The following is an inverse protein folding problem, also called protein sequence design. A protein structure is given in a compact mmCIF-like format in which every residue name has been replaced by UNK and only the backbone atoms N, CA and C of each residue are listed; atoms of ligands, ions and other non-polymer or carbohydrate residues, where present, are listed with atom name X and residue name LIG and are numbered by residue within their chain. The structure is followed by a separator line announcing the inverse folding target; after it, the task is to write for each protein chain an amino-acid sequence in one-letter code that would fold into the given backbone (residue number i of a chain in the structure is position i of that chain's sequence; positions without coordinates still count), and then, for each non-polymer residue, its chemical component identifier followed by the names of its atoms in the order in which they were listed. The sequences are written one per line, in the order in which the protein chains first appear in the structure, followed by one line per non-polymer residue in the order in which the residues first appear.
data_IF_980243000248
#
_entry.id   IF_980243000248
#
_cell.length_a   1.000
_cell.length_b   1.000
_cell.length_c   1.000
_cell.angle_alpha   90.00
_cell.angle_beta   90.00
_cell.angle_gamma   90.00
#
_symmetry.space_group_name_H-M   'P 1'
#
loop_
_entity.id
_entity.type
_entity.pdbx_description
1 polymer ?
#
# COMPACT_ATOMS: atom_id res chain seq x y z
N UNK A 1 48.97 -21.37 -30.92
CA UNK A 1 47.47 -21.70 -29.91
C UNK A 1 47.76 -23.55 -29.17
N UNK A 2 47.75 -23.34 -27.41
CA UNK A 2 47.54 -24.10 -26.56
C UNK A 2 46.11 -24.66 -26.88
N UNK A 3 45.92 -26.03 -26.80
CA UNK A 3 44.72 -26.71 -26.23
C UNK A 3 44.80 -26.73 -24.74
N UNK A 4 43.77 -26.41 -24.77
CA UNK A 4 43.21 -26.56 -23.11
C UNK A 4 42.92 -28.54 -23.03
N UNK A 5 42.93 -29.05 -21.76
CA UNK A 5 42.82 -30.33 -21.53
C UNK A 5 41.83 -30.37 -21.58
N UNK A 6 41.20 -31.65 -21.86
CA UNK A 6 40.03 -32.34 -22.07
C UNK A 6 39.27 -32.58 -20.51
N UNK A 7 39.88 -32.53 -19.69
CA UNK A 7 38.96 -32.48 -18.03
C UNK A 7 38.72 -31.20 -17.66
N UNK A 8 39.13 -29.86 -17.77
CA UNK A 8 38.28 -28.61 -17.56
C UNK A 8 37.28 -28.20 -18.58
N UNK A 9 36.83 -29.24 -19.60
CA UNK A 9 35.48 -28.86 -20.02
C UNK A 9 34.31 -29.86 -19.29
N UNK A 10 34.80 -30.98 -18.61
CA UNK A 10 33.70 -31.93 -17.90
C UNK A 10 33.57 -31.39 -16.61
N UNK A 11 34.55 -30.46 -15.71
CA UNK A 11 33.84 -29.48 -14.72
C UNK A 11 33.19 -28.61 -14.54
N UNK A 12 33.05 -27.99 -15.76
CA UNK A 12 31.73 -26.70 -16.39
C UNK A 12 30.70 -27.59 -16.93
N UNK A 13 30.83 -28.66 -17.29
CA UNK A 13 29.17 -29.49 -17.86
C UNK A 13 28.32 -29.63 -16.52
N UNK A 14 29.16 -30.12 -15.02
CA UNK A 14 27.98 -29.87 -13.97
C UNK A 14 27.52 -29.16 -13.55
N UNK A 15 28.25 -27.87 -13.35
CA UNK A 15 28.16 -26.54 -12.78
C UNK A 15 26.73 -25.82 -13.95
N UNK A 16 26.68 -26.23 -14.58
CA UNK A 16 25.50 -25.62 -15.83
C UNK A 16 24.62 -26.49 -15.83
N UNK A 17 24.07 -27.72 -15.52
CA UNK A 17 23.18 -28.50 -14.87
C UNK A 17 22.55 -27.96 -13.80
N UNK A 18 22.91 -27.52 -13.28
CA UNK A 18 22.03 -27.01 -11.52
C UNK A 18 21.12 -25.74 -11.88
N UNK A 19 20.59 -25.21 -12.71
CA UNK A 19 19.73 -24.68 -13.24
C UNK A 19 18.18 -24.74 -12.88
N UNK A 20 18.15 -24.85 -11.26
CA UNK A 20 17.23 -24.62 -10.59
C UNK A 20 16.37 -23.81 -10.99
N UNK A 21 14.95 -24.59 -11.54
CA UNK A 21 14.14 -23.86 -12.05
C UNK A 21 13.02 -23.57 -10.88
N UNK A 22 13.56 -22.71 -10.49
CA UNK A 22 13.02 -21.53 -9.37
C UNK A 22 11.76 -20.85 -9.88
N UNK A 23 10.37 -21.66 -9.82
CA UNK A 23 9.45 -21.68 -9.72
C UNK A 23 9.15 -19.76 -9.31
N UNK A 24 9.63 -19.20 -9.85
CA UNK A 24 9.25 -17.69 -8.81
C UNK A 24 7.80 -17.32 -8.96
N UNK A 25 7.11 -17.50 -10.11
CA UNK A 25 5.55 -17.37 -10.28
C UNK A 25 5.19 -17.77 -8.90
N UNK A 26 4.77 -16.96 -7.93
CA UNK A 26 3.50 -17.72 -7.39
C UNK A 26 2.38 -18.08 -7.46
N UNK A 27 1.64 -18.88 -6.69
CA UNK A 27 0.03 -19.29 -7.02
C UNK A 27 -0.45 -18.27 -6.98
N UNK A 28 -1.16 -17.94 -8.63
CA UNK A 28 -1.44 -17.06 -9.18
C UNK A 28 -3.31 -17.09 -8.52
N UNK A 29 -3.56 -17.94 -7.56
CA UNK A 29 -4.43 -18.23 -6.96
C UNK A 29 -4.62 -16.67 -5.87
N UNK A 30 -5.97 -15.99 -5.83
CA UNK A 30 -6.54 -15.19 -4.29
C UNK A 30 -5.62 -15.66 -3.09
N UNK A 31 -4.70 -15.00 -2.47
CA UNK A 31 -4.14 -14.77 -1.12
C UNK A 31 -4.86 -14.57 -0.28
N UNK A 32 -5.18 -15.04 0.72
CA UNK A 32 -6.18 -14.94 1.95
C UNK A 32 -5.85 -14.20 2.77
N UNK A 33 -6.84 -12.79 3.32
CA UNK A 33 -6.67 -11.84 3.99
C UNK A 33 -7.18 -11.89 5.74
N UNK A 34 -5.97 -11.56 5.95
CA UNK A 34 -5.92 -11.86 7.56
C UNK A 34 -6.67 -10.65 8.45
N UNK A 35 -8.39 -10.82 8.67
CA UNK A 35 -8.91 -9.89 9.05
C UNK A 35 -8.89 -9.57 10.42
N UNK A 36 -8.41 -10.47 11.20
CA UNK A 36 -8.59 -9.92 12.39
C UNK A 36 -8.49 -9.01 12.91
N UNK A 37 -8.78 -8.14 14.07
CA UNK A 37 -8.50 -7.26 14.66
C UNK A 37 -10.01 -5.87 14.35
N UNK A 38 -10.47 -6.77 12.83
CA UNK A 38 -11.81 -5.93 12.44
C UNK A 38 -13.13 -6.17 12.94
N UNK A 39 -14.06 -5.48 12.91
CA UNK A 39 -15.14 -5.56 13.65
C UNK A 39 -16.07 -6.24 12.21
N UNK A 40 -16.89 -7.37 12.35
CA UNK A 40 -17.27 -8.04 11.74
C UNK A 40 -18.33 -7.29 10.66
N UNK A 41 -18.29 -7.92 9.41
CA UNK A 41 -19.80 -6.68 8.68
C UNK A 41 -20.69 -7.90 8.60
N UNK A 42 -20.35 -9.21 9.05
CA UNK A 42 -21.63 -9.90 8.57
C UNK A 42 -22.01 -10.85 7.59
N UNK A 43 -22.85 -11.47 7.34
CA UNK A 43 -23.05 -12.17 5.81
C UNK A 43 -23.95 -11.66 4.79
N UNK A 44 -24.94 -10.53 5.19
CA UNK A 44 -25.17 -9.95 3.96
C UNK A 44 -24.46 -8.31 4.02
N UNK A 45 -24.36 -8.29 2.52
CA UNK A 45 -23.13 -7.41 1.71
C UNK A 45 -23.85 -5.85 2.12
N UNK A 46 -23.32 -5.17 2.74
CA UNK A 46 -23.56 -4.07 2.81
C UNK A 46 -23.07 -2.86 1.53
N UNK A 47 -23.49 -2.11 1.86
CA UNK A 47 -23.39 -1.06 0.44
C UNK A 47 -22.95 0.12 0.30
N UNK A 48 -22.11 0.43 2.13
CA UNK A 48 -21.22 1.68 2.69
C UNK A 48 -20.03 1.28 3.04
N UNK A 49 -18.77 1.50 2.88
CA UNK A 49 -17.65 1.32 3.94
C UNK A 49 -17.93 1.61 5.60
N UNK A 50 -17.95 0.23 5.99
CA UNK A 50 -18.43 0.21 7.62
C UNK A 50 -16.82 0.97 8.25
N UNK A 51 -15.77 0.79 7.46
CA UNK A 51 -14.22 0.94 8.36
C UNK A 51 -13.82 2.48 8.15
N UNK A 52 -14.62 3.42 7.55
CA UNK A 52 -14.21 5.18 7.94
C UNK A 52 -14.22 5.32 9.15
N UNK A 53 -13.37 6.19 9.43
CA UNK A 53 -12.83 6.72 10.85
C UNK A 53 -14.27 7.42 11.18
N UNK A 54 -15.19 8.30 10.52
CA UNK A 54 -16.36 8.74 11.18
C UNK A 54 -17.28 7.74 11.72
N UNK A 55 -17.39 6.31 11.58
CA UNK A 55 -18.49 5.50 11.33
C UNK A 55 -18.00 4.46 12.77
N UNK A 56 -16.33 4.11 12.63
CA UNK A 56 -15.93 2.69 13.08
C UNK A 56 -14.67 3.28 14.16
N UNK A 57 -14.48 5.03 13.66
CA UNK A 57 -13.70 5.21 15.00
C UNK A 57 -12.15 5.24 14.30
N UNK A 58 -11.15 6.01 14.74
CA UNK A 58 -9.60 6.13 14.10
C UNK A 58 -8.88 5.06 13.82
N UNK A 59 -8.88 4.27 15.40
CA UNK A 59 -8.47 2.60 15.44
C UNK A 59 -8.85 1.59 14.66
N UNK A 60 -9.95 1.81 14.18
CA UNK A 60 -10.52 0.68 13.45
C UNK A 60 -10.09 1.19 11.72
N UNK A 61 -10.39 2.40 11.64
CA UNK A 61 -9.64 2.86 10.08
C UNK A 61 -8.52 2.27 10.15
N UNK A 62 -7.38 2.77 10.63
CA UNK A 62 -6.14 2.57 10.64
C UNK A 62 -5.62 1.06 10.75
N UNK A 63 -6.81 0.13 11.55
CA UNK A 63 -6.15 -1.24 11.17
C UNK A 63 -6.72 -1.43 9.98
N UNK A 64 -8.16 -0.99 9.43
CA UNK A 64 -8.42 -1.06 7.79
C UNK A 64 -7.45 -1.14 7.19
N UNK A 65 -6.70 0.16 7.23
CA UNK A 65 -5.89 0.22 5.92
C UNK A 65 -4.54 -0.29 6.09
N UNK A 66 -4.27 -0.88 7.12
CA UNK A 66 -3.22 -1.76 7.66
C UNK A 66 -3.48 -2.79 7.06
N UNK A 67 -4.66 -3.54 7.05
CA UNK A 67 -5.13 -4.86 6.50
C UNK A 67 -5.31 -4.80 5.03
N UNK A 68 -5.99 -3.83 4.50
CA UNK A 68 -6.35 -3.23 3.15
C UNK A 68 -5.23 -2.92 2.21
N UNK A 69 -4.11 -2.32 2.90
CA UNK A 69 -2.52 -2.12 2.06
C UNK A 69 -1.86 -4.42 1.74
N UNK A 70 -1.90 -4.50 2.80
CA UNK A 70 -2.03 -5.72 3.09
C UNK A 70 -2.70 -6.62 1.59
N UNK A 71 -3.80 -6.79 1.56
CA UNK A 71 -4.39 -7.64 0.81
C UNK A 71 -4.86 -7.26 -0.66
N UNK A 72 -4.67 -5.58 -0.67
CA UNK A 72 -4.50 -5.18 -2.62
C UNK A 72 -3.19 -5.53 -2.49
N UNK A 73 -2.24 -5.69 -1.91
CA UNK A 73 -0.71 -5.87 -2.36
C UNK A 73 -0.46 -7.26 -3.27
N UNK A 74 -1.46 -7.94 -2.27
CA UNK A 74 -1.29 -9.44 -2.85
C UNK A 74 -2.33 -9.65 -3.69
N UNK A 75 -3.37 -9.34 -3.84
CA UNK A 75 -4.55 -9.42 -5.31
C UNK A 75 -5.05 -8.17 -5.86
N UNK A 76 -4.56 -7.25 -6.07
CA UNK A 76 -5.04 -6.13 -6.67
C UNK A 76 -4.22 -5.54 -7.62
N UNK A 77 -2.91 -5.19 -6.65
CA UNK A 77 -1.18 -4.37 -6.98
C UNK A 77 -1.21 -5.06 -8.62
N UNK A 78 -1.03 -6.25 -8.85
CA UNK A 78 -0.42 -6.88 -9.94
C UNK A 78 -1.48 -5.82 -11.48
N UNK A 79 -2.32 -6.03 -11.52
CA UNK A 79 -3.60 -5.21 -12.93
C UNK A 79 -4.00 -3.26 -12.07
N UNK A 80 -3.99 -3.07 -11.05
CA UNK A 80 -4.07 -1.57 -10.87
C UNK A 80 -3.24 -0.51 -10.15
N UNK A 81 -1.85 -1.64 -10.31
CA UNK A 81 -0.74 -0.58 -9.46
C UNK A 81 -0.20 -0.70 -8.50
N UNK A 82 0.79 -0.64 -8.18
CA UNK A 82 1.13 -0.39 -6.38
C UNK A 82 0.55 1.38 -6.19
N UNK A 83 0.49 0.89 -4.60
CA UNK A 83 -0.14 2.60 -4.36
C UNK A 83 -1.14 2.61 -5.13
N UNK A 84 -1.94 1.86 -5.55
CA UNK A 84 -3.31 2.25 -6.60
C UNK A 84 -2.90 2.98 -7.74
N UNK A 85 -1.71 3.88 -8.23
CA UNK A 85 -1.60 4.03 -9.28
C UNK A 85 -1.20 3.19 -11.02
N UNK A 86 -2.31 3.29 -11.23
CA UNK A 86 -2.26 2.12 -12.26
C UNK A 86 -1.40 2.49 -13.43
N UNK A 87 -0.36 1.17 -14.24
CA UNK A 87 0.37 1.19 -15.73
C UNK A 87 -0.06 1.46 -16.56
N UNK A 88 -1.82 1.52 -16.56
CA UNK A 88 -2.67 1.74 -17.86
C UNK A 88 -3.61 -0.03 -18.16
N UNK A 89 -2.96 -0.91 -17.19
CA UNK A 89 -3.45 -2.44 -17.21
C UNK A 89 -4.59 -2.46 -17.18
N UNK A 90 -5.30 -2.52 -16.34
CA UNK A 90 -6.87 -1.90 -15.54
C UNK A 90 -7.17 -0.30 -15.25
N UNK A 91 -8.21 0.35 -14.57
CA UNK A 91 -8.17 1.58 -13.81
C UNK A 91 -7.46 1.95 -12.79
N UNK A 92 -7.25 3.09 -12.55
CA UNK A 92 -6.34 3.64 -11.43
C UNK A 92 -7.81 3.77 -10.40
N UNK A 93 -7.74 3.42 -9.38
CA UNK A 93 -8.87 2.94 -8.27
C UNK A 93 -8.28 4.70 -7.16
N UNK A 94 -8.08 5.09 -7.72
CA UNK A 94 -7.55 6.16 -6.76
C UNK A 94 -8.60 7.80 -6.77
N UNK A 95 -9.05 7.03 -8.13
CA UNK A 95 -10.21 8.17 -8.63
C UNK A 95 -11.60 7.65 -8.55
N UNK A 96 -12.06 6.70 -7.63
CA UNK A 96 -13.15 6.03 -7.31
C UNK A 96 -13.65 6.45 -5.88
N UNK A 97 -14.48 7.24 -6.08
CA UNK A 97 -15.32 8.45 -4.96
C UNK A 97 -15.33 7.76 -4.19
N UNK A 98 -15.22 8.23 -2.49
CA UNK A 98 -15.29 7.53 -1.31
C UNK A 98 -16.41 8.34 -0.90
N UNK A 99 -17.19 7.68 -1.35
CA UNK A 99 -19.03 8.07 -1.11
C UNK A 99 -19.77 6.25 -1.74
N UNK A 100 -21.27 6.60 -1.04
CA UNK A 100 -22.27 5.15 -1.33
C UNK A 100 -21.76 4.95 -2.86
N UNK A 101 -21.71 5.49 -3.47
CA UNK A 101 -21.90 5.27 -4.94
C UNK A 101 -20.81 4.37 -6.08
N UNK A 102 -19.85 4.94 -5.23
CA UNK A 102 -18.33 3.98 -5.24
C UNK A 102 -18.28 3.06 -4.35
N UNK A 103 -18.73 2.73 -3.44
CA UNK A 103 -18.84 1.64 -2.54
C UNK A 103 -19.45 0.59 -3.50
N UNK A 104 -20.51 0.47 -4.02
CA UNK A 104 -21.66 0.31 -4.30
C UNK A 104 -21.50 -0.46 -5.85
N UNK A 105 -20.42 0.53 -6.46
CA UNK A 105 -19.56 -0.39 -7.68
C UNK A 105 -18.53 -0.99 -7.87
N UNK A 106 -17.49 -0.33 -6.29
CA UNK A 106 -16.22 -1.60 -5.67
C UNK A 106 -16.73 -2.74 -5.39
N UNK A 107 -18.26 -2.85 -4.59
CA UNK A 107 -18.44 -4.19 -4.18
C UNK A 107 -19.18 -4.92 -4.91
N UNK A 108 -20.24 -4.76 -6.17
CA UNK A 108 -20.35 -4.96 -7.28
C UNK A 108 -18.81 -5.80 -7.97
N UNK A 109 -18.22 -5.11 -7.92
CA UNK A 109 -16.66 -5.58 -9.20
C UNK A 109 -16.18 -7.16 -7.91
N UNK A 110 -15.94 -6.49 -7.19
CA UNK A 110 -14.97 -6.98 -5.98
C UNK A 110 -16.27 -8.42 -5.73
N UNK A 111 -16.54 -8.34 -5.43
CA UNK A 111 -18.30 -9.55 -5.44
C UNK A 111 -17.91 -10.73 -6.89
N UNK A 112 -18.32 -10.18 -7.84
CA UNK A 112 -18.93 -10.50 -9.09
C UNK A 112 -17.20 -10.75 -10.21
N UNK A 113 -16.48 -10.03 -10.40
CA UNK A 113 -15.44 -9.49 -11.10
C UNK A 113 -16.18 -9.07 -12.05
N UNK A 114 -15.55 -8.91 -13.41
CA UNK A 114 -15.53 -8.65 -14.42
C UNK A 114 -15.07 -9.61 -15.54
N UNK A 115 -16.03 -9.80 -16.31
CA UNK A 115 -15.61 -10.89 -17.78
C UNK A 115 -16.12 -9.75 -18.84
N UNK A 116 -15.22 -9.98 -19.77
CA UNK A 116 -15.35 -8.82 -21.16
C UNK A 116 -15.07 -9.92 -22.88
N UNK A 117 -16.06 -10.14 -23.20
CA UNK A 117 -15.73 -10.83 -24.47
C UNK A 117 -15.34 -12.14 -24.32
N UNK A 118 -15.89 -12.91 -23.77
CA UNK A 118 -15.63 -14.03 -22.75
C UNK A 118 -14.52 -14.51 -22.01
N UNK A 119 -13.51 -13.01 -21.70
CA UNK A 119 -12.21 -13.13 -21.02
C UNK A 119 -12.67 -12.58 -19.76
N UNK A 120 -11.54 -13.43 -18.53
CA UNK A 120 -12.36 -12.75 -17.65
C UNK A 120 -11.51 -11.50 -16.95
N UNK A 121 -11.28 -10.58 -17.00
CA UNK A 121 -10.68 -9.48 -16.55
C UNK A 121 -10.28 -8.64 -15.32
N UNK A 122 -11.13 -9.04 -14.24
CA UNK A 122 -11.42 -8.99 -12.88
C UNK A 122 -11.53 -10.04 -12.27
N UNK A 123 -10.69 -10.76 -11.47
CA UNK A 123 -11.31 -12.83 -10.59
C UNK A 123 -12.62 -11.85 -9.90
N UNK A 124 -13.52 -12.96 -9.49
CA UNK A 124 -14.98 -12.77 -8.83
C UNK A 124 -13.65 -13.01 -7.19
N UNK A 125 -13.71 -11.96 -6.44
CA UNK A 125 -12.95 -12.37 -4.73
C UNK A 125 -14.12 -12.51 -3.67
N UNK A 126 -15.74 -12.52 -3.57
CA UNK A 126 -16.78 -12.10 -2.63
C UNK A 126 -16.44 -13.89 -2.11
N UNK A 127 -16.96 -14.99 -2.49
CA UNK A 127 -16.38 -15.96 -1.51
C UNK A 127 -14.99 -16.29 -1.46
N UNK A 128 -13.96 -15.92 -2.19
CA UNK A 128 -12.79 -16.37 -1.88
C UNK A 128 -12.35 -15.44 -0.63
N UNK A 129 -12.51 -14.37 -0.42
CA UNK A 129 -12.10 -13.13 0.61
C UNK A 129 -13.11 -12.87 1.21
N UNK A 130 -14.24 -13.02 1.27
CA UNK A 130 -14.94 -12.45 1.75
C UNK A 130 -15.27 -10.67 2.34
N UNK A 131 -16.70 -10.26 2.99
CA UNK A 131 -16.50 -8.80 2.85
C UNK A 131 -16.02 -8.20 3.84
N UNK A 132 -15.49 -8.92 4.97
CA UNK A 132 -14.32 -7.55 6.02
C UNK A 132 -13.12 -7.63 4.91
N UNK A 133 -12.82 -8.49 4.07
CA UNK A 133 -11.26 -8.17 3.27
C UNK A 133 -11.58 -6.91 2.28
N UNK A 134 -12.92 -7.22 1.61
CA UNK A 134 -13.36 -6.62 0.93
C UNK A 134 -13.52 -4.68 0.93
N UNK A 135 -13.83 -4.42 1.96
CA UNK A 135 -14.10 -3.49 2.76
C UNK A 135 -12.27 -2.44 3.62
N UNK A 136 -11.70 -2.98 4.39
CA UNK A 136 -10.62 -3.22 4.31
C UNK A 136 -9.95 -2.71 3.22
N UNK A 137 -9.85 -3.74 1.74
CA UNK A 137 -9.29 -3.16 1.04
C UNK A 137 -10.16 -1.72 0.51
N UNK A 138 -11.03 -1.56 0.63
CA UNK A 138 -11.83 -0.28 -0.01
C UNK A 138 -10.89 0.72 0.74
N UNK A 139 -11.08 1.14 1.89
CA UNK A 139 -10.46 1.65 3.18
C UNK A 139 -9.07 2.27 2.78
N UNK A 140 -8.38 1.19 2.15
CA UNK A 140 -6.94 1.52 1.87
C UNK A 140 -7.18 2.23 0.48
N UNK A 141 -7.68 2.31 -0.41
CA UNK A 141 -7.92 2.47 -1.47
C UNK A 141 -8.37 3.93 -1.25
N UNK A 142 -9.40 4.52 -0.12
CA UNK A 142 -9.96 5.75 -0.65
C UNK A 142 -8.70 6.46 -0.01
N UNK A 143 -7.85 6.06 0.86
CA UNK A 143 -7.03 6.81 1.60
C UNK A 143 -5.97 7.10 0.99
N UNK A 144 -5.55 6.95 -0.46
CA UNK A 144 -4.65 7.43 -1.42
C UNK A 144 -4.54 8.79 -1.45
N UNK A 145 -2.96 9.28 -1.56
CA UNK A 145 -3.15 10.31 -1.42
C UNK A 145 -2.94 11.08 -3.40
N UNK A 146 -3.27 12.30 -3.25
CA UNK A 146 -3.56 12.92 -4.31
C UNK A 146 -2.30 13.39 -4.63
N UNK A 147 -1.75 13.20 -6.46
CA UNK A 147 -0.67 13.53 -6.30
C UNK A 147 0.05 14.80 -6.73
N UNK A 148 -0.90 15.58 -7.75
CA UNK A 148 -0.36 16.57 -7.25
C UNK A 148 -0.03 17.74 -5.99
N UNK A 149 -0.84 17.02 -5.06
CA UNK A 149 -0.74 17.62 -3.38
C UNK A 149 0.45 17.03 -3.16
N UNK A 150 0.43 15.69 -3.63
CA UNK A 150 2.19 14.96 -3.14
C UNK A 150 3.31 15.83 -3.64
N UNK A 151 3.22 15.90 -4.65
CA UNK A 151 4.29 16.66 -5.41
C UNK A 151 4.65 18.34 -4.58
N UNK A 152 3.38 19.39 -4.35
CA UNK A 152 3.52 20.71 -3.99
C UNK A 152 4.19 20.49 -2.92
N UNK A 153 4.39 19.06 -1.87
CA UNK A 153 5.02 19.49 -0.50
C UNK A 153 6.13 18.47 -0.54
N UNK A 154 6.31 17.90 -1.86
CA UNK A 154 7.74 16.95 -1.36
C UNK A 154 8.83 17.56 -1.21
N UNK A 155 9.61 18.26 -1.46
CA UNK A 155 10.75 18.91 -0.97
C UNK A 155 10.91 19.45 0.63
N UNK A 156 9.75 19.82 0.82
CA UNK A 156 9.86 20.11 2.38
C UNK A 156 9.57 18.60 3.06
N UNK A 157 9.26 17.70 2.43
CA UNK A 157 8.84 16.17 3.63
C UNK A 157 10.47 15.64 3.41
N UNK A 158 11.47 16.22 1.99
CA UNK A 158 12.61 15.87 1.75
C UNK A 158 13.26 16.67 2.41
N UNK A 159 13.24 17.74 3.49
CA UNK A 159 14.39 18.80 4.47
C UNK A 159 14.20 18.23 5.93
N UNK A 160 12.34 17.59 6.28
CA UNK A 160 11.93 16.79 7.78
C UNK A 160 12.56 15.52 7.12
N UNK A 161 12.61 15.33 6.34
CA UNK A 161 13.37 13.75 6.39
C UNK A 161 14.57 13.88 6.53
N UNK A 162 15.58 14.51 6.00
CA UNK A 162 16.65 14.86 6.00
C UNK A 162 17.46 15.03 7.72
N UNK A 163 16.45 16.30 8.21
CA UNK A 163 16.65 16.45 10.23
C UNK A 163 16.05 15.22 10.87
N UNK A 164 15.32 14.40 10.41
CA UNK A 164 14.94 13.24 11.11
C UNK A 164 16.44 12.49 11.36
N UNK A 165 16.93 12.44 9.98
CA UNK A 165 17.85 11.52 10.24
C UNK A 165 19.54 12.15 10.97
N UNK A 166 19.17 13.34 11.41
CA UNK A 166 20.49 13.52 12.20
C UNK A 166 20.00 12.76 13.64
N UNK A 167 18.47 12.80 13.93
CA UNK A 167 18.30 12.36 15.43
C UNK A 167 18.48 10.90 15.51
N UNK A 168 19.10 10.14 14.39
CA UNK A 168 19.14 8.45 14.46
C UNK A 168 20.15 7.93 15.38
N UNK A 169 21.12 8.33 16.00
CA UNK A 169 22.16 8.13 16.86
C UNK A 169 21.95 8.53 18.20
N UNK A 170 21.77 9.97 17.87
CA UNK A 170 21.05 11.06 19.70
C UNK A 170 19.89 11.79 19.12
N UNK A 171 18.89 11.58 19.66
CA UNK A 171 17.81 12.33 19.89
C UNK A 171 17.24 13.35 20.91
N UNK A 172 18.73 13.69 21.72
CA UNK A 172 18.94 14.56 22.85
C UNK A 172 18.59 16.34 22.42
N UNK A 173 18.69 16.23 20.99
CA UNK A 173 18.82 17.84 20.55
C UNK A 173 17.15 18.06 19.90
N UNK A 174 16.48 16.99 19.48
CA UNK A 174 15.10 16.73 18.69
C UNK A 174 14.00 17.68 19.64
N UNK A 175 13.11 18.39 18.68
CA UNK A 175 11.96 18.92 19.11
C UNK A 175 11.32 18.10 18.38
N UNK A 176 11.14 17.04 19.21
CA UNK A 176 10.16 16.00 18.73
C UNK A 176 8.74 16.41 18.83
N UNK A 177 8.10 17.23 19.37
CA UNK A 177 6.87 18.15 19.33
C UNK A 177 6.76 18.83 18.33
N UNK A 178 7.75 19.74 17.67
CA UNK A 178 7.70 20.57 16.58
C UNK A 178 7.34 19.74 15.37
N UNK A 179 8.54 18.77 15.42
CA UNK A 179 8.57 17.61 14.24
C UNK A 179 7.12 16.77 13.73
N UNK A 180 6.74 16.51 14.84
CA UNK A 180 5.34 15.86 14.94
C UNK A 180 4.05 17.16 14.15
N UNK A 181 4.33 18.01 14.48
CA UNK A 181 3.35 19.12 14.20
C UNK A 181 3.28 19.39 13.10
N UNK A 182 4.51 19.83 12.60
CA UNK A 182 4.98 20.25 11.08
C UNK A 182 4.37 19.18 10.10
N UNK A 183 4.87 17.60 10.13
CA UNK A 183 4.34 16.61 9.83
C UNK A 183 2.90 16.29 9.49
N UNK A 184 2.47 16.64 10.98
CA UNK A 184 0.64 16.31 10.69
C UNK A 184 0.43 17.48 10.12
N UNK A 185 0.75 19.00 10.29
CA UNK A 185 0.15 19.92 9.19
C UNK A 185 0.11 19.93 7.79
N UNK A 186 1.36 18.91 7.18
CA UNK A 186 1.66 18.81 5.87
C UNK A 186 0.63 17.48 5.55
N UNK A 187 0.29 16.62 6.32
CA UNK A 187 -0.67 15.80 6.53
C UNK A 187 -1.63 15.82 5.87
N UNK A 188 -2.05 17.37 6.41
CA UNK A 188 -3.76 17.70 6.42
C UNK A 188 -4.21 18.40 5.67
N UNK A 189 -2.80 19.09 4.68
CA UNK A 189 -3.07 19.87 3.33
C UNK A 189 -2.71 18.90 2.38
N UNK A 190 -2.55 17.87 2.46
CA UNK A 190 -2.44 16.29 1.62
C UNK A 190 -3.77 15.51 1.03
N UNK A 191 -4.39 15.77 -0.14
CA UNK A 191 -5.60 15.63 -0.23
C UNK A 191 -5.68 14.55 -0.97
N UNK A 192 -6.69 13.36 -0.85
CA UNK A 192 -6.92 12.20 -1.14
C UNK A 192 -7.42 12.68 -2.43
N UNK A 193 -7.32 11.51 -3.55
CA UNK A 193 -7.53 11.50 -5.00
C UNK A 193 -9.28 11.05 -5.29
N UNK A 194 -9.52 10.24 -4.08
CA UNK A 194 -11.01 9.63 -3.82
C UNK A 194 -12.00 11.21 -3.43
N UNK A 195 -11.66 11.45 -2.48
CA UNK A 195 -12.43 13.16 -1.93
C UNK A 195 -12.94 12.53 -0.69
N UNK A 196 -12.27 11.03 0.12
CA UNK A 196 -11.82 11.03 1.32
C UNK A 196 -11.17 11.81 1.99
N UNK A 197 -11.71 12.46 3.66
CA UNK A 197 -11.35 13.51 4.26
C UNK A 197 -9.77 13.16 4.84
N UNK A 198 -9.20 12.20 5.05
CA UNK A 198 -7.91 11.98 5.27
C UNK A 198 -7.19 11.25 4.56
N UNK A 199 -6.01 11.36 3.93
CA UNK A 199 -5.15 10.68 3.46
C UNK A 199 -4.32 9.93 4.29
N UNK A 200 -3.75 8.83 4.06
CA UNK A 200 -2.78 8.18 4.60
C UNK A 200 -1.34 8.15 3.34
N UNK A 201 -0.93 9.38 3.80
CA UNK A 201 0.21 9.85 3.32
C UNK A 201 1.46 9.39 3.95
N UNK A 202 2.82 9.87 3.26
CA UNK A 202 3.82 9.17 4.02
C UNK A 202 4.24 10.92 5.19
N UNK A 203 3.39 11.77 5.11
CA UNK A 203 3.69 12.56 5.94
C UNK A 203 2.81 12.20 7.23
N UNK A 204 1.46 11.56 7.25
CA UNK A 204 0.77 11.07 7.96
C UNK A 204 1.20 9.74 8.99
N UNK A 205 1.55 8.68 7.88
CA UNK A 205 2.68 7.55 8.36
C UNK A 205 3.49 7.90 9.61
N UNK A 206 4.51 8.87 8.86
CA UNK A 206 5.48 9.46 9.11
C UNK A 206 5.46 10.57 10.89
N UNK A 207 4.42 11.44 10.93
CA UNK A 207 3.80 11.70 12.21
C UNK A 207 3.49 10.83 13.07
N UNK A 208 2.56 9.45 12.82
CA UNK A 208 2.58 8.93 13.77
C UNK A 208 3.67 7.82 14.48
N UNK A 209 4.55 8.04 13.84
CA UNK A 209 5.75 6.95 13.71
C UNK A 209 6.48 7.44 15.33
N UNK A 210 7.02 8.88 15.11
CA UNK A 210 7.67 9.85 15.85
C UNK A 210 7.25 9.08 17.54
N UNK A 211 7.98 9.06 18.39
CA UNK A 211 7.71 9.14 19.64
C UNK A 211 9.28 9.58 20.73
N UNK A 212 10.17 10.28 19.67
CA UNK A 212 11.54 10.93 20.37
C UNK A 212 12.47 10.20 20.64
N UNK A 213 12.30 8.62 20.56
CA UNK A 213 13.40 7.51 20.22
C UNK A 213 14.47 7.49 19.05
N UNK A 214 15.56 7.44 19.21
CA UNK A 214 16.54 7.62 17.61
C UNK A 214 15.47 6.63 16.85
N UNK A 215 15.01 5.50 17.02
CA UNK A 215 14.92 4.30 16.51
C UNK A 215 12.98 4.77 15.49
N UNK A 216 12.56 5.64 16.61
CA UNK A 216 11.18 6.23 15.84
C UNK A 216 11.67 7.53 14.55
N UNK A 217 12.76 7.88 15.11
CA UNK A 217 13.01 9.18 13.73
C UNK A 217 13.71 8.23 12.93
N UNK A 218 14.58 7.27 13.14
CA UNK A 218 14.48 6.43 12.28
C UNK A 218 13.82 5.95 10.91
N UNK A 219 12.82 5.24 11.58
CA UNK A 219 11.50 4.27 10.82
C UNK A 219 10.57 5.46 10.62
N UNK A 220 10.64 7.17 10.62
CA UNK A 220 10.03 8.13 10.46
C UNK A 220 11.03 8.59 8.78
N UNK A 221 12.02 8.74 9.39
CA UNK A 221 12.93 8.66 7.85
C UNK A 221 13.09 8.08 6.70
N UNK A 222 12.63 6.50 7.23
CA UNK A 222 12.76 5.65 6.65
C UNK A 222 11.50 5.52 5.87
N UNK A 223 10.24 6.12 6.37
CA UNK A 223 8.95 6.10 5.62
C UNK A 223 8.91 6.91 4.57
N UNK A 224 9.62 8.40 5.13
CA UNK A 224 10.09 9.36 3.59
C UNK A 224 10.42 9.02 2.60
N UNK A 225 11.55 8.32 3.39
CA UNK A 225 12.53 7.75 1.94
C UNK A 225 11.64 7.28 0.83
N UNK A 226 11.30 6.14 1.46
CA UNK A 226 10.45 5.09 0.89
C UNK A 226 9.18 5.83 0.00
N UNK A 227 8.31 6.35 0.81
CA UNK A 227 7.30 7.18 0.18
C UNK A 227 7.66 8.20 -0.79
N UNK A 228 8.57 8.85 -0.39
CA UNK A 228 9.16 10.10 -1.70
C UNK A 228 9.91 10.01 -2.91
N UNK A 229 10.59 7.98 -2.98
CA UNK A 229 11.06 7.60 -4.28
C UNK A 229 10.18 6.78 -4.87
N UNK A 230 8.82 6.80 -4.90
CA UNK A 230 7.62 6.03 -4.99
C UNK A 230 7.09 7.13 -6.28
N UNK A 231 6.98 8.22 -6.02
CA UNK A 231 6.60 9.54 -6.67
C UNK A 231 7.67 10.20 -7.75
N UNK A 232 8.67 9.26 -7.71
CA UNK A 232 9.04 9.73 -9.20
C UNK A 232 9.87 8.74 -10.35
#
# INVERSE_FOLDING_TARGET
MKRAPLKSILAGGIVLAACNMVYAHGDVKPQPVDTAGLPATGEEWLTENPYRAATAGEEVWLKAIEIGASGYNQNCARCHGLEVVSGGLAPDLRFLEAEEYGDEWFIELYRSGRTQNGVTKMPAFGELLGQDAAWAIRTYIETRPDEDAMEDVADELKALRDELQTYTEDASGADTDALKTRLSEIASSIETASGAPVADSVAFRAANLIDGTPEAFKSAAETLTIGLSAAQ
#
